data_IF_174290293015
#
_entry.id   IF_174290293015
#
_cell.length_a   1.000
_cell.length_b   1.000
_cell.length_c   1.000
_cell.angle_alpha   90.00
_cell.angle_beta   90.00
_cell.angle_gamma   90.00
#
_symmetry.space_group_name_H-M   'P 1'
#
loop_
_entity.id
_entity.type
_entity.pdbx_description
1 polymer ?
#
# COMPACT_ATOMS: atom_id res chain seq x y z
N UNK A 1 -21.92 -38.85 -11.66
CA UNK A 1 -20.41 -38.48 -11.22
C UNK A 1 -20.52 -37.20 -10.31
N UNK A 2 -20.00 -37.30 -8.68
CA UNK A 2 -20.21 -36.58 -8.14
C UNK A 2 -19.02 -35.19 -8.33
N UNK A 3 -19.52 -33.77 -8.02
CA UNK A 3 -18.26 -32.72 -7.71
C UNK A 3 -17.88 -33.05 -6.70
N UNK A 4 -16.56 -32.91 -6.67
CA UNK A 4 -16.13 -32.53 -4.95
C UNK A 4 -15.77 -30.38 -5.11
N UNK A 5 -16.07 -30.11 -3.75
CA UNK A 5 -15.51 -29.16 -3.27
C UNK A 5 -13.80 -29.03 -3.66
N UNK A 6 -13.32 -28.14 -3.74
CA UNK A 6 -12.01 -27.82 -3.61
C UNK A 6 -11.85 -27.09 -2.08
N UNK A 7 -11.13 -27.90 -0.89
CA UNK A 7 -10.52 -27.35 0.17
C UNK A 7 -9.43 -26.65 -0.05
N UNK A 8 -9.43 -25.57 0.06
CA UNK A 8 -8.05 -25.47 0.43
C UNK A 8 -7.95 -24.79 2.19
N UNK A 9 -7.44 -25.80 2.66
CA UNK A 9 -7.01 -25.88 4.08
C UNK A 9 -6.66 -27.43 4.43
N UNK A 10 -6.11 -28.76 4.30
CA UNK A 10 -5.14 -29.33 5.03
C UNK A 10 -4.04 -29.81 4.83
N UNK A 11 -3.50 -29.39 6.04
CA UNK A 11 -1.96 -29.08 6.52
C UNK A 11 -1.87 -30.39 7.36
N UNK A 12 -1.28 -31.21 7.19
CA UNK A 12 -0.90 -32.67 7.91
C UNK A 12 -0.28 -31.62 9.28
N UNK A 13 -0.48 -31.93 10.52
CA UNK A 13 0.05 -31.18 11.82
C UNK A 13 1.57 -32.74 11.94
N UNK A 14 2.34 -31.73 11.41
CA UNK A 14 3.82 -32.17 11.61
C UNK A 14 5.29 -31.49 11.05
N UNK A 15 5.47 -30.41 11.45
CA UNK A 15 6.09 -29.49 11.20
C UNK A 15 6.49 -28.54 11.60
N UNK A 16 7.28 -28.97 12.84
CA UNK A 16 7.92 -27.66 13.56
C UNK A 16 9.19 -26.95 13.12
N UNK A 17 8.95 -26.02 12.26
CA UNK A 17 9.97 -24.92 11.83
C UNK A 17 10.27 -24.01 12.79
N UNK A 18 11.11 -23.92 13.65
CA UNK A 18 11.51 -23.47 14.57
C UNK A 18 10.99 -21.59 14.12
N UNK A 19 10.46 -20.69 14.66
CA UNK A 19 10.50 -19.43 14.64
C UNK A 19 11.52 -19.04 15.88
N UNK A 20 12.71 -18.88 15.62
CA UNK A 20 13.67 -18.39 16.64
C UNK A 20 13.12 -16.89 16.88
N UNK A 21 12.45 -16.41 17.62
CA UNK A 21 11.88 -15.40 18.18
C UNK A 21 13.46 -15.25 19.25
N UNK A 22 14.22 -14.21 18.95
CA UNK A 22 15.35 -13.75 19.56
C UNK A 22 14.98 -13.48 21.04
N UNK A 23 15.53 -14.42 22.13
CA UNK A 23 15.08 -14.77 23.53
C UNK A 23 15.06 -13.29 23.63
N UNK A 24 14.08 -13.40 25.19
CA UNK A 24 13.83 -12.35 26.43
C UNK A 24 15.31 -11.83 26.81
N UNK A 25 16.18 -12.41 26.61
CA UNK A 25 17.61 -11.94 26.89
C UNK A 25 17.68 -10.33 26.57
N UNK A 26 17.31 -9.57 26.15
CA UNK A 26 17.64 -8.20 25.89
C UNK A 26 17.03 -7.21 26.96
N UNK A 27 16.11 -8.20 27.58
CA UNK A 27 15.18 -6.73 28.68
C UNK A 27 15.64 -6.89 30.36
N UNK A 28 16.85 -7.21 30.23
CA UNK A 28 17.72 -7.24 31.85
C UNK A 28 18.52 -6.43 31.78
N UNK A 29 19.01 -5.39 31.51
CA UNK A 29 20.78 -5.27 32.26
C UNK A 29 20.50 -3.50 32.53
N UNK A 30 20.54 -2.91 34.04
CA UNK A 30 20.45 -1.44 34.08
C UNK A 30 21.69 -1.05 33.78
N UNK A 31 21.75 -0.04 32.93
CA UNK A 31 23.09 1.01 32.94
C UNK A 31 24.14 1.72 33.80
N UNK A 32 25.56 1.00 33.52
CA UNK A 32 26.19 1.77 34.10
C UNK A 32 27.11 2.64 33.52
N UNK A 33 27.20 3.87 33.58
CA UNK A 33 27.98 5.21 33.10
C UNK A 33 29.30 4.62 33.05
N UNK A 34 29.83 5.20 31.23
CA UNK A 34 31.36 5.70 31.23
C UNK A 34 31.21 6.53 30.31
N UNK A 35 31.99 7.20 30.39
CA UNK A 35 31.74 8.97 30.02
C UNK A 35 32.92 8.49 28.98
N UNK A 36 32.50 9.12 28.16
CA UNK A 36 33.88 9.91 26.83
C UNK A 36 33.15 10.72 25.87
N UNK A 37 33.43 11.98 25.86
CA UNK A 37 33.26 12.72 24.88
C UNK A 37 33.34 12.70 23.72
N UNK A 38 32.75 12.75 22.80
CA UNK A 38 32.85 13.21 21.24
C UNK A 38 32.10 13.72 20.67
N UNK A 39 31.91 14.98 20.11
CA UNK A 39 30.35 16.32 19.83
C UNK A 39 30.45 15.73 18.61
N UNK A 40 29.17 14.93 18.11
CA UNK A 40 29.08 15.56 16.16
C UNK A 40 27.81 16.42 16.61
N UNK A 41 27.68 17.72 15.86
CA UNK A 41 27.60 18.68 15.62
C UNK A 41 26.25 18.70 14.45
N UNK A 42 25.10 19.08 14.71
CA UNK A 42 24.14 19.18 13.65
C UNK A 42 24.58 20.20 12.74
N UNK A 43 23.62 20.03 11.82
CA UNK A 43 24.42 20.61 10.16
C UNK A 43 23.44 21.81 10.13
N UNK A 44 23.46 23.13 11.07
CA UNK A 44 22.59 23.75 11.09
C UNK A 44 23.46 25.40 11.57
N UNK A 45 24.71 25.43 11.43
CA UNK A 45 25.60 25.98 12.20
C UNK A 45 26.70 27.34 10.93
N UNK A 46 26.61 26.69 9.85
CA UNK A 46 27.46 27.26 8.63
C UNK A 46 26.63 28.18 8.25
N UNK A 47 26.76 28.89 8.77
CA UNK A 47 26.00 30.72 7.98
C UNK A 47 25.95 31.43 9.05
N UNK A 48 27.14 31.70 9.83
CA UNK A 48 27.33 33.01 10.81
C UNK A 48 28.72 32.94 11.08
N UNK A 49 29.26 33.48 10.00
CA UNK A 49 31.05 33.83 10.17
C UNK A 49 31.28 34.66 8.81
N UNK A 50 31.01 36.11 8.46
CA UNK A 50 31.83 36.91 7.48
C UNK A 50 31.53 38.41 7.14
N UNK A 51 31.86 39.48 7.02
CA UNK A 51 31.60 40.68 8.02
C UNK A 51 31.05 41.68 6.53
N UNK A 52 30.22 42.39 7.35
CA UNK A 52 29.16 43.35 7.67
C UNK A 52 30.34 44.54 6.80
N UNK A 53 30.11 45.35 5.64
CA UNK A 53 30.49 46.29 5.61
C UNK A 53 29.40 47.52 4.96
N UNK A 54 29.70 48.77 5.33
CA UNK A 54 28.18 50.02 5.46
C UNK A 54 27.40 50.30 4.25
N UNK A 55 26.72 49.82 4.07
CA UNK A 55 25.52 50.44 3.04
C UNK A 55 25.21 52.13 3.34
N UNK A 56 25.54 52.80 2.40
CA UNK A 56 25.17 54.17 1.68
C UNK A 56 23.99 54.16 0.82
N UNK A 57 22.89 54.81 0.95
CA UNK A 57 21.72 55.32 0.79
C UNK A 57 21.89 56.18 -0.54
N UNK A 58 21.09 55.82 -1.50
CA UNK A 58 20.54 56.94 -2.56
C UNK A 58 19.57 56.44 -2.98
N UNK A 59 17.93 57.33 -3.24
CA UNK A 59 17.03 57.06 -3.39
C UNK A 59 16.27 57.06 -5.11
N UNK A 60 15.96 56.70 -5.87
CA UNK A 60 14.88 57.04 -6.85
C UNK A 60 15.56 56.90 -8.09
N UNK A 61 14.04 56.01 -8.53
CA UNK A 61 13.68 56.32 -10.10
C UNK A 61 14.18 55.61 -11.58
N UNK A 62 12.97 55.58 -12.50
CA UNK A 62 12.85 54.97 -13.69
C UNK A 62 13.68 53.42 -14.22
N UNK A 63 12.38 53.34 -14.53
CA UNK A 63 12.38 52.55 -15.95
C UNK A 63 13.13 51.50 -17.03
N UNK A 64 12.93 50.32 -17.11
CA UNK A 64 12.62 49.72 -18.22
C UNK A 64 13.87 49.56 -19.38
N UNK A 65 14.80 48.95 -20.14
CA UNK A 65 14.35 47.18 -20.55
C UNK A 65 15.51 46.67 -20.72
N UNK A 66 14.97 44.69 -21.17
CA UNK A 66 16.59 44.46 -21.03
C UNK A 66 16.95 44.33 -22.54
N UNK A 67 18.15 44.11 -23.15
CA UNK A 67 18.82 43.46 -24.21
C UNK A 67 19.16 42.23 -24.34
N UNK A 68 19.26 41.73 -25.32
CA UNK A 68 19.87 40.39 -25.64
C UNK A 68 20.90 39.47 -25.45
N UNK A 69 21.25 38.69 -25.19
CA UNK A 69 22.40 37.52 -25.73
C UNK A 69 22.75 37.42 -26.83
N UNK A 70 23.78 38.10 -27.59
CA UNK A 70 24.67 37.18 -28.60
C UNK A 70 26.23 37.05 -27.99
N UNK A 71 26.29 35.67 -28.39
CA UNK A 71 27.71 34.82 -29.14
C UNK A 71 29.07 35.61 -28.70
N UNK A 72 29.46 34.76 -27.78
CA UNK A 72 31.03 34.75 -28.36
C UNK A 72 31.93 33.70 -27.48
N UNK A 73 32.31 32.41 -28.41
CA UNK A 73 33.20 31.33 -27.53
C UNK A 73 34.88 31.69 -27.73
N UNK A 74 35.47 31.13 -26.81
CA UNK A 74 36.65 30.78 -27.37
C UNK A 74 37.28 30.07 -26.12
N UNK A 75 38.08 29.38 -26.22
CA UNK A 75 39.87 28.20 -25.73
C UNK A 75 39.94 29.15 -24.27
N UNK A 76 40.35 28.21 -22.96
CA UNK A 76 41.21 27.52 -23.00
C UNK A 76 41.72 26.78 -21.39
N UNK A 77 42.35 25.90 -20.84
CA UNK A 77 43.38 24.71 -21.07
C UNK A 77 43.10 23.65 -20.28
N UNK A 78 43.79 22.52 -21.01
CA UNK A 78 44.08 21.28 -20.43
C UNK A 78 45.12 21.54 -19.23
N UNK A 79 45.12 20.76 -18.54
CA UNK A 79 46.14 19.91 -17.60
C UNK A 79 45.89 18.38 -17.57
N UNK A 80 47.10 17.90 -17.64
CA UNK A 80 47.36 16.38 -17.72
C UNK A 80 48.14 16.35 -16.58
N UNK A 81 47.36 15.36 -15.48
CA UNK A 81 47.33 14.73 -14.46
C UNK A 81 47.92 12.98 -14.55
N UNK A 82 49.49 12.33 -14.15
CA UNK A 82 49.75 11.03 -14.10
C UNK A 82 48.74 9.96 -13.52
N UNK A 83 48.19 8.79 -14.18
CA UNK A 83 47.73 7.90 -14.32
C UNK A 83 48.07 7.13 -12.93
N UNK A 84 47.30 6.66 -12.18
CA UNK A 84 47.44 4.82 -11.72
C UNK A 84 45.97 4.08 -11.24
N UNK A 85 46.50 3.59 -12.02
CA UNK A 85 45.58 2.43 -12.33
C UNK A 85 44.36 2.02 -11.46
N UNK A 86 43.37 1.99 -11.38
CA UNK A 86 42.23 1.85 -10.38
C UNK A 86 41.54 0.54 -11.37
N UNK A 87 41.64 -0.79 -11.40
CA UNK A 87 40.83 -1.52 -11.94
C UNK A 87 39.48 -1.82 -11.21
N UNK A 88 38.47 -0.97 -11.80
CA UNK A 88 37.17 -0.89 -11.84
C UNK A 88 36.62 -2.22 -11.80
N UNK A 89 36.22 -3.37 -10.83
CA UNK A 89 35.36 -4.46 -11.10
C UNK A 89 34.27 -3.92 -11.01
N UNK A 90 33.31 -4.11 -12.28
CA UNK A 90 32.60 -4.14 -12.84
C UNK A 90 31.52 -4.79 -11.68
N UNK A 91 30.54 -4.22 -10.83
CA UNK A 91 28.94 -5.08 -10.09
C UNK A 91 28.69 -4.81 -10.87
N UNK A 92 28.11 -6.23 -11.70
CA UNK A 92 27.16 -6.37 -12.47
C UNK A 92 25.90 -6.47 -11.64
N UNK A 93 25.57 -5.57 -12.25
CA UNK A 93 23.46 -5.40 -11.69
C UNK A 93 22.75 -6.34 -11.60
N UNK A 94 22.85 -6.84 -10.58
CA UNK A 94 21.81 -8.11 -10.38
C UNK A 94 19.96 -8.11 -10.39
N UNK A 95 20.35 -8.25 -11.41
CA UNK A 95 18.23 -8.35 -11.58
C UNK A 95 17.51 -8.52 -10.94
N UNK A 96 16.03 -8.16 -10.34
CA UNK A 96 15.37 -8.22 -9.43
C UNK A 96 14.17 -9.18 -10.65
N UNK A 97 13.87 -10.82 -10.05
CA UNK A 97 13.18 -11.88 -10.88
C UNK A 97 11.84 -11.35 -10.45
N UNK A 98 11.41 -10.75 -11.58
CA UNK A 98 9.80 -10.10 -11.45
C UNK A 98 8.68 -11.29 -11.93
N UNK A 99 7.76 -12.11 -11.56
CA UNK A 99 7.11 -12.88 -12.17
C UNK A 99 6.10 -12.53 -12.87
N UNK A 100 6.02 -12.06 -13.99
CA UNK A 100 5.64 -11.94 -15.30
C UNK A 100 5.04 -12.78 -15.86
N UNK A 101 4.00 -12.93 -16.03
CA UNK A 101 3.13 -13.91 -17.15
C UNK A 101 2.94 -13.05 -18.41
N UNK A 102 3.57 -13.27 -19.12
CA UNK A 102 3.53 -12.57 -20.71
C UNK A 102 2.33 -13.53 -21.42
N UNK A 103 1.95 -13.02 -22.39
CA UNK A 103 0.71 -13.45 -23.15
C UNK A 103 1.42 -14.59 -23.63
N UNK A 104 0.70 -15.80 -24.03
CA UNK A 104 1.51 -17.23 -24.88
C UNK A 104 0.72 -16.28 -26.09
N UNK A 105 2.27 -16.83 -27.22
CA UNK A 105 2.13 -16.24 -28.80
C UNK A 105 1.11 -17.06 -29.42
N UNK A 106 -0.20 -16.73 -29.45
CA UNK A 106 -1.13 -17.09 -30.65
C UNK A 106 -1.05 -16.36 -32.10
N UNK A 107 -0.25 -16.69 -32.67
CA UNK A 107 0.11 -16.01 -34.11
C UNK A 107 -1.38 -16.10 -35.53
N UNK A 108 -2.11 -15.06 -34.95
CA UNK A 108 -2.99 -14.69 -35.74
C UNK A 108 -3.11 -13.48 -36.56
N UNK A 109 -2.52 -13.20 -37.24
CA UNK A 109 -2.97 -11.63 -37.58
C UNK A 109 -4.18 -10.93 -38.04
N UNK A 110 -4.25 -10.02 -36.71
CA UNK A 110 -5.29 -9.22 -36.94
C UNK A 110 -4.97 -7.79 -36.65
N UNK A 111 -5.50 -6.82 -37.91
CA UNK A 111 -5.26 -5.72 -38.18
C UNK A 111 -5.39 -4.78 -36.60
N UNK A 112 -4.69 -3.67 -36.87
CA UNK A 112 -4.66 -2.62 -35.76
C UNK A 112 -6.08 -2.47 -34.81
N UNK A 113 -6.64 -3.18 -34.46
CA UNK A 113 -8.32 -2.93 -33.26
C UNK A 113 -7.41 -1.65 -32.27
N UNK A 114 -8.18 -0.77 -32.69
CA UNK A 114 -7.44 0.47 -31.53
C UNK A 114 -7.13 0.14 -30.20
N UNK A 115 -6.26 0.90 -29.80
CA UNK A 115 -6.37 0.83 -28.47
C UNK A 115 -7.45 1.08 -27.15
N UNK A 116 -8.53 1.25 -27.40
CA UNK A 116 -9.46 1.32 -27.17
C UNK A 116 -9.69 0.55 -26.39
N UNK A 117 -9.38 -0.83 -27.10
CA UNK A 117 -10.11 -2.37 -26.39
C UNK A 117 -9.16 -3.26 -25.78
N UNK A 118 -7.73 -2.48 -25.55
CA UNK A 118 -6.69 -3.70 -24.77
C UNK A 118 -7.41 -3.50 -23.20
N UNK A 119 -7.16 -4.44 -22.28
CA UNK A 119 -7.75 -4.11 -20.74
C UNK A 119 -6.53 -3.61 -19.97
N UNK A 120 -7.28 -2.81 -19.27
CA UNK A 120 -5.84 -2.11 -18.17
C UNK A 120 -4.99 -3.50 -17.66
N UNK A 121 -3.51 -3.15 -17.47
CA UNK A 121 -3.20 -4.09 -16.75
C UNK A 121 -3.68 -4.04 -14.94
N UNK A 122 -3.34 -4.93 -14.02
CA UNK A 122 -3.93 -5.31 -12.92
C UNK A 122 -2.88 -5.37 -12.00
N UNK A 123 -2.69 -4.83 -10.62
CA UNK A 123 -1.91 -4.84 -9.86
C UNK A 123 -2.27 -5.59 -8.80
N UNK A 124 -1.62 -6.58 -8.44
CA UNK A 124 -2.50 -7.23 -7.30
C UNK A 124 -1.06 -7.33 -5.97
N UNK A 125 -1.99 -6.88 -4.92
CA UNK A 125 -1.06 -6.86 -3.17
C UNK A 125 -1.61 -8.09 -2.43
N UNK A 126 -0.65 -8.92 -2.19
CA UNK A 126 -1.16 -10.14 -1.33
C UNK A 126 -1.29 -9.32 0.03
N UNK A 127 -2.01 -10.63 1.30
CA UNK A 127 -1.94 -10.46 2.70
C UNK A 127 -0.79 -10.72 3.42
N UNK A 128 -1.09 -10.58 4.94
CA UNK A 128 -0.12 -10.43 6.03
C UNK A 128 0.23 -12.49 5.65
N UNK A 129 1.19 -12.75 5.69
CA UNK A 129 1.70 -14.20 5.74
C UNK A 129 1.05 -15.26 4.68
N UNK A 130 1.14 -14.42 3.03
CA UNK A 130 1.57 -14.90 1.89
C UNK A 130 2.81 -13.84 1.08
N UNK A 131 3.03 -14.51 -0.01
CA UNK A 131 4.08 -13.83 -1.02
C UNK A 131 3.60 -14.03 -2.49
N UNK A 132 4.49 -13.29 -3.16
CA UNK A 132 3.49 -12.33 -4.65
C UNK A 132 3.89 -13.98 -5.33
N UNK A 133 4.82 -15.07 -5.04
CA UNK A 133 4.85 -15.74 -5.79
C UNK A 133 4.19 -17.43 -5.66
N UNK A 134 3.10 -17.48 -5.03
CA UNK A 134 2.06 -18.13 -4.41
C UNK A 134 0.87 -18.70 -5.70
N UNK A 135 0.63 -19.84 -5.15
CA UNK A 135 -0.28 -20.44 -6.37
C UNK A 135 -1.56 -19.88 -6.59
N UNK A 136 -2.34 -19.68 -5.22
CA UNK A 136 -3.50 -18.93 -5.56
C UNK A 136 -3.02 -16.78 -5.67
N UNK A 137 -2.42 -16.62 -5.86
CA UNK A 137 -2.20 -15.58 -6.25
C UNK A 137 -1.64 -15.98 -8.01
N UNK A 138 -0.80 -16.31 -8.56
CA UNK A 138 -1.05 -16.96 -9.86
C UNK A 138 -2.44 -17.32 -10.34
N UNK A 139 -3.22 -18.38 -9.68
CA UNK A 139 -4.84 -18.90 -10.05
C UNK A 139 -5.42 -17.55 -10.54
N UNK A 140 -5.46 -16.74 -9.10
CA UNK A 140 -5.83 -15.34 -9.12
C UNK A 140 -5.71 -14.54 -10.76
N UNK A 141 -4.64 -14.10 -10.91
CA UNK A 141 -3.92 -13.43 -12.55
C UNK A 141 -4.21 -14.44 -13.51
N UNK A 142 -4.22 -15.40 -13.57
CA UNK A 142 -5.15 -16.39 -14.50
C UNK A 142 -6.45 -15.79 -14.96
N UNK A 143 -7.33 -16.23 -13.59
CA UNK A 143 -8.67 -15.79 -13.83
C UNK A 143 -8.85 -14.20 -14.02
N UNK A 144 -8.08 -13.64 -13.82
CA UNK A 144 -8.08 -11.98 -14.32
C UNK A 144 -8.05 -11.91 -16.23
N UNK A 145 -6.99 -12.72 -16.82
CA UNK A 145 -6.36 -12.80 -18.35
C UNK A 145 -7.67 -14.22 -18.30
N UNK A 146 -8.52 -14.75 -17.70
CA UNK A 146 -9.66 -15.36 -18.90
C UNK A 146 -10.75 -14.75 -18.72
N UNK A 147 -11.13 -13.68 -18.00
CA UNK A 147 -12.43 -12.76 -18.15
C UNK A 147 -11.98 -11.93 -18.84
N UNK A 148 -10.56 -11.45 -19.16
CA UNK A 148 -10.19 -10.08 -19.86
C UNK A 148 -8.82 -10.75 -20.56
N UNK A 149 -9.08 -11.51 -21.52
CA UNK A 149 -7.66 -11.81 -22.51
C UNK A 149 -6.48 -10.89 -22.75
N UNK A 150 -5.59 -11.47 -22.31
CA UNK A 150 -4.28 -10.19 -23.04
C UNK A 150 -3.57 -9.29 -21.44
N UNK A 151 -4.53 -9.32 -20.75
CA UNK A 151 -4.47 -8.70 -19.23
C UNK A 151 -2.85 -8.57 -19.24
N UNK A 152 -2.01 -7.85 -18.95
CA UNK A 152 -0.93 -7.84 -17.96
C UNK A 152 -1.20 -7.57 -16.74
N UNK A 153 -0.86 -8.92 -15.99
CA UNK A 153 -1.29 -8.41 -14.34
C UNK A 153 0.39 -8.65 -13.75
N UNK A 154 0.53 -7.72 -12.56
CA UNK A 154 1.47 -7.67 -11.62
C UNK A 154 1.58 -7.90 -10.46
N UNK A 155 2.00 -8.80 -9.86
CA UNK A 155 1.53 -9.21 -8.56
C UNK A 155 3.15 -8.52 -7.71
N UNK A 156 2.86 -7.94 -6.34
CA UNK A 156 3.76 -7.12 -5.92
C UNK A 156 4.34 -7.79 -4.50
N UNK A 157 5.54 -7.66 -4.89
CA UNK A 157 6.63 -8.43 -4.02
C UNK A 157 7.69 -7.29 -3.15
N UNK A 158 7.72 -6.76 -1.61
CA UNK A 158 7.97 -5.51 -1.51
C UNK A 158 9.88 -6.35 -1.13
N UNK A 159 9.81 -7.64 -1.29
CA UNK A 159 11.59 -8.42 -1.15
C UNK A 159 11.88 -8.17 -2.45
N UNK A 160 13.37 -8.09 -2.12
CA UNK A 160 14.29 -8.51 -3.42
C UNK A 160 14.09 -9.57 -3.73
N UNK A 161 13.68 -10.83 -2.91
CA UNK A 161 13.48 -12.00 -3.45
C UNK A 161 12.19 -12.52 -2.93
N UNK A 162 11.45 -12.90 -4.38
CA UNK A 162 10.52 -13.76 -3.80
C UNK A 162 10.03 -14.88 -2.35
N UNK A 163 9.24 -15.78 -2.28
CA UNK A 163 9.16 -16.36 -1.54
C UNK A 163 9.11 -16.18 0.66
N UNK A 164 10.26 -16.77 0.96
CA UNK A 164 10.24 -16.71 2.42
C UNK A 164 10.68 -14.88 3.06
N UNK A 165 11.41 -14.40 1.86
CA UNK A 165 11.36 -13.32 2.54
C UNK A 165 10.16 -11.92 2.53
N UNK A 166 9.57 -11.92 0.95
CA UNK A 166 8.25 -11.42 0.97
C UNK A 166 7.40 -11.43 1.90
N UNK A 167 7.11 -12.69 2.48
CA UNK A 167 6.42 -13.20 3.22
C UNK A 167 7.01 -12.49 4.49
N UNK A 168 8.33 -12.78 5.10
CA UNK A 168 8.23 -12.16 6.68
C UNK A 168 8.14 -10.67 6.09
N UNK A 169 8.27 -10.26 4.99
CA UNK A 169 8.22 -8.38 4.76
C UNK A 169 6.58 -8.18 5.33
N UNK A 170 6.10 -8.81 5.25
CA UNK A 170 3.76 -8.56 5.08
C UNK A 170 4.13 -8.82 6.81
N UNK A 171 4.39 -9.44 8.05
CA UNK A 171 4.81 -9.03 9.34
C UNK A 171 6.15 -8.18 9.51
N UNK A 172 6.92 -7.91 9.20
CA UNK A 172 7.50 -7.00 9.45
C UNK A 172 8.48 -5.84 8.82
N UNK A 173 8.11 -4.95 9.47
CA UNK A 173 8.64 -3.36 8.41
C UNK A 173 8.12 -2.48 9.03
N UNK A 174 8.30 -1.62 8.08
CA UNK A 174 7.59 -0.01 7.73
C UNK A 174 6.47 -0.34 6.21
N UNK A 175 5.42 -0.01 7.09
CA UNK A 175 4.23 0.16 6.28
C UNK A 175 4.10 1.57 5.14
N UNK A 176 4.79 2.48 5.52
CA UNK A 176 5.60 3.71 4.64
C UNK A 176 6.28 3.57 3.73
N UNK A 177 7.60 3.10 4.63
CA UNK A 177 8.12 2.47 3.48
C UNK A 177 8.58 1.44 2.15
N UNK A 178 7.31 0.69 1.97
CA UNK A 178 6.81 -0.40 1.49
C UNK A 178 6.29 0.31 0.77
N UNK A 179 4.97 1.21 0.85
CA UNK A 179 5.00 1.65 -0.37
C UNK A 179 5.15 2.47 -0.93
N UNK A 180 6.33 3.81 -0.62
CA UNK A 180 6.90 4.40 -1.16
C UNK A 180 7.89 3.01 -2.32
N UNK A 181 8.54 1.97 -1.56
CA UNK A 181 9.09 1.06 -2.39
C UNK A 181 8.52 1.16 -3.49
N UNK A 182 6.80 0.37 -3.41
CA UNK A 182 5.89 -0.05 -4.38
C UNK A 182 5.70 1.07 -5.26
N UNK A 183 5.54 2.89 -5.19
CA UNK A 183 5.53 3.47 -5.88
C UNK A 183 6.40 3.92 -6.63
N UNK A 184 8.13 3.40 -6.40
CA UNK A 184 8.83 3.40 -7.12
C UNK A 184 9.10 2.25 -7.87
N UNK A 185 8.70 0.79 -7.74
CA UNK A 185 8.61 -0.02 -8.32
C UNK A 185 7.85 -0.07 -9.40
N UNK A 186 6.28 0.28 -9.24
CA UNK A 186 5.31 0.72 -10.69
C UNK A 186 5.67 1.78 -11.22
N UNK A 187 5.88 2.62 -10.95
CA UNK A 187 7.00 3.32 -11.77
C UNK A 187 7.84 3.19 -12.98
N UNK A 188 8.53 2.52 -11.98
CA UNK A 188 9.64 1.47 -13.50
C UNK A 188 9.10 0.93 -14.19
N UNK A 189 8.14 0.22 -14.07
CA UNK A 189 7.59 -0.92 -15.01
C UNK A 189 7.09 -0.12 -16.20
N UNK A 190 7.77 -0.91 -17.49
CA UNK A 190 7.38 -0.08 -18.42
C UNK A 190 5.71 0.03 -19.17
N UNK A 191 5.44 -1.46 -18.74
CA UNK A 191 4.00 -1.41 -19.56
C UNK A 191 2.89 -0.74 -18.01
N UNK A 192 3.16 -0.47 -16.79
CA UNK A 192 2.28 0.08 -16.30
C UNK A 192 2.74 1.80 -16.03
N UNK A 193 3.82 2.01 -16.43
CA UNK A 193 4.12 3.88 -16.59
C UNK A 193 3.53 4.31 -17.83
N UNK A 194 3.32 3.43 -19.18
CA UNK A 194 2.71 4.01 -20.30
C UNK A 194 1.50 3.47 -20.18
N UNK A 195 0.51 2.66 -19.66
CA UNK A 195 -0.69 2.36 -19.45
C UNK A 195 -2.06 3.68 -19.21
N UNK A 196 -2.50 4.01 -19.63
CA UNK A 196 -3.40 5.45 -19.23
C UNK A 196 -3.76 5.15 -17.59
N UNK A 197 -3.74 3.79 -17.59
CA UNK A 197 -4.17 4.00 -16.19
C UNK A 197 -3.64 2.61 -15.83
N UNK A 198 -3.75 1.89 -14.39
CA UNK A 198 -4.22 0.18 -14.03
C UNK A 198 -5.06 0.01 -13.06
N UNK A 199 -5.76 -1.25 -13.19
CA UNK A 199 -6.42 -1.68 -11.69
C UNK A 199 -6.11 -2.36 -10.57
N UNK A 200 -6.25 -2.63 -9.55
CA UNK A 200 -5.91 -2.90 -8.66
C UNK A 200 -6.73 -3.93 -7.83
N UNK A 201 -6.17 -4.82 -7.47
CA UNK A 201 -6.54 -5.90 -6.24
C UNK A 201 -5.84 -5.86 -4.81
N UNK A 202 -6.43 -5.84 -4.34
CA UNK A 202 -5.68 -5.96 -2.68
C UNK A 202 -6.45 -6.83 -1.61
N UNK A 203 -5.24 -8.05 -1.20
CA UNK A 203 -5.88 -8.71 -0.03
C UNK A 203 -5.19 -8.96 1.36
N UNK A 204 -6.79 -8.93 1.91
CA UNK A 204 -6.78 -8.57 3.52
C UNK A 204 -5.77 -7.28 3.68
N UNK A 205 -4.40 -7.22 4.28
CA UNK A 205 -3.48 -5.86 4.84
C UNK A 205 -3.35 -5.17 3.21
N UNK A 206 -3.04 -6.04 2.24
CA UNK A 206 -2.63 -5.63 0.88
C UNK A 206 -3.67 -4.60 0.42
N UNK A 207 -5.19 -4.24 0.82
CA UNK A 207 -6.03 -4.11 -0.01
C UNK A 207 -5.81 -2.21 0.29
N UNK A 208 -5.61 -1.87 2.34
CA UNK A 208 -5.50 -0.52 2.63
C UNK A 208 -4.09 -0.19 2.22
N UNK A 209 -3.11 -1.42 2.13
CA UNK A 209 -1.31 -0.87 1.33
C UNK A 209 -1.86 -0.34 0.02
N UNK A 210 -2.65 -0.58 -1.10
CA UNK A 210 -2.75 -0.27 -2.49
C UNK A 210 -3.25 1.06 -1.91
N UNK A 211 -4.38 0.93 -1.39
CA UNK A 211 -5.31 2.25 -1.15
C UNK A 211 -4.06 3.65 -0.31
N UNK A 212 -3.53 3.70 0.67
CA UNK A 212 -2.24 4.23 0.64
C UNK A 212 -1.27 4.45 -0.52
N UNK A 213 -0.91 3.67 -1.04
CA UNK A 213 -0.61 3.74 -2.11
C UNK A 213 -1.14 4.85 -3.43
N UNK A 214 -2.30 4.79 -4.03
CA UNK A 214 -3.35 5.68 -4.13
C UNK A 214 -3.36 7.29 -3.51
N UNK A 215 -3.13 7.50 -2.52
CA UNK A 215 -3.41 8.22 -1.79
C UNK A 215 -1.94 8.46 -1.93
N UNK A 216 -0.96 8.32 -1.91
CA UNK A 216 0.59 9.21 -1.33
C UNK A 216 1.57 9.08 -2.71
N UNK A 217 1.06 8.35 -3.82
CA UNK A 217 1.67 8.55 -5.15
C UNK A 217 1.21 8.42 -6.06
N UNK A 218 -0.89 8.86 -6.39
CA UNK A 218 -1.69 8.52 -7.49
C UNK A 218 -1.38 9.94 -8.34
N UNK A 219 -0.72 10.76 -8.02
CA UNK A 219 -0.45 11.79 -8.79
C UNK A 219 0.99 11.79 -9.55
N UNK A 220 1.49 10.52 -9.69
CA UNK A 220 3.54 10.81 -9.96
C UNK A 220 3.72 9.16 -10.47
N UNK A 221 2.92 8.46 -9.72
CA UNK A 221 3.32 6.97 -10.16
C UNK A 221 1.91 6.60 -10.81
N UNK A 222 2.03 5.27 -11.61
CA UNK A 222 0.69 4.43 -12.01
C UNK A 222 -0.58 4.93 -11.90
N UNK A 223 -1.56 5.66 -12.25
CA UNK A 223 -2.89 6.14 -11.73
C UNK A 223 -3.54 4.59 -11.79
N UNK A 224 -4.02 4.89 -10.18
CA UNK A 224 -5.55 3.43 -10.36
C UNK A 224 -7.03 4.00 -11.05
N UNK A 225 -7.61 3.07 -11.39
CA UNK A 225 -8.92 3.24 -11.87
C UNK A 225 -10.00 2.34 -11.10
N UNK A 226 -9.77 0.90 -10.91
CA UNK A 226 -10.98 0.39 -10.23
C UNK A 226 -9.77 -0.23 -9.11
N UNK A 227 -10.27 0.15 -7.34
CA UNK A 227 -9.46 -0.66 -6.39
C UNK A 227 -10.50 -1.64 -5.84
N UNK A 228 -10.03 -2.89 -6.48
CA UNK A 228 -10.85 -3.67 -5.15
C UNK A 228 -10.41 -4.76 -4.20
N UNK A 229 -10.48 -4.58 -2.76
CA UNK A 229 -10.28 -4.84 -1.85
C UNK A 229 -11.05 -6.07 -1.36
N UNK A 230 -10.23 -7.24 -0.78
CA UNK A 230 -11.10 -8.23 0.32
C UNK A 230 -10.84 -8.13 1.39
N UNK A 231 -11.81 -8.10 2.05
CA UNK A 231 -11.25 -7.98 3.71
C UNK A 231 -10.78 -7.45 4.54
N UNK A 232 -10.10 -5.97 3.59
CA UNK A 232 -9.32 -5.12 3.85
C UNK A 232 -9.90 -4.20 4.97
N UNK A 233 -8.80 -4.31 5.96
CA UNK A 233 -8.86 -3.24 7.24
C UNK A 233 -8.99 -1.92 7.23
N UNK A 234 -10.02 -0.81 5.91
CA UNK A 234 -9.69 0.20 5.69
C UNK A 234 -9.58 1.45 7.20
N UNK A 235 -10.67 0.75 8.26
CA UNK A 235 -10.59 1.39 9.59
C UNK A 235 -9.79 0.86 11.11
N UNK A 236 -8.60 0.07 10.44
CA UNK A 236 -7.86 -0.35 11.16
C UNK A 236 -8.67 -2.27 11.55
N UNK A 237 -7.78 -2.72 12.98
CA UNK A 237 -8.32 -3.41 13.91
C UNK A 237 -8.27 -3.17 14.92
N UNK A 238 -8.59 -3.74 16.18
CA UNK A 238 -8.60 -3.62 17.63
C UNK A 238 -7.89 -5.23 18.19
N UNK A 239 -8.26 -5.65 16.98
CA UNK A 239 -7.81 -7.49 18.12
C UNK A 239 -6.37 -7.81 16.52
N UNK A 240 -5.51 -9.07 16.41
CA UNK A 240 -4.93 -9.32 15.66
C UNK A 240 -5.79 -10.75 15.08
N UNK A 241 -6.46 -11.42 16.02
CA UNK A 241 -7.30 -12.40 15.36
C UNK A 241 -8.05 -12.42 17.04
N UNK A 242 -8.88 -13.45 16.71
CA UNK A 242 -9.52 -14.19 18.18
C UNK A 242 -8.98 -15.14 18.46
N UNK A 243 -8.39 -15.67 19.25
CA UNK A 243 -7.58 -16.78 19.20
C UNK A 243 -8.52 -17.81 19.89
N UNK A 244 -7.89 -19.20 19.10
CA UNK A 244 -8.76 -20.37 19.27
C UNK A 244 -8.86 -21.10 20.73
N UNK A 245 -8.75 -20.16 22.23
CA UNK A 245 -8.82 -20.57 23.38
C UNK A 245 -7.72 -19.91 24.33
N UNK A 246 -7.11 -20.56 25.79
CA UNK A 246 -6.44 -19.59 26.23
C UNK A 246 -4.97 -20.28 26.07
N UNK A 247 -5.55 -21.43 25.53
CA UNK A 247 -3.95 -22.12 25.24
C UNK A 247 -3.06 -21.98 24.15
N UNK A 248 -3.61 -20.80 23.34
CA UNK A 248 -3.09 -20.44 22.08
C UNK A 248 -2.50 -18.80 22.51
N UNK A 249 -1.12 -18.89 23.15
CA UNK A 249 -0.39 -18.71 23.70
C UNK A 249 0.44 -17.29 22.56
N UNK A 250 0.89 -18.04 21.37
CA UNK A 250 1.34 -17.41 20.40
C UNK A 250 0.10 -16.03 20.06
N UNK A 251 -0.61 -16.55 19.76
CA UNK A 251 -2.29 -15.41 19.17
C UNK A 251 -2.41 -14.72 20.52
N UNK A 252 -2.41 -14.97 22.03
CA UNK A 252 -2.45 -14.31 23.29
C UNK A 252 -1.17 -13.19 23.06
N UNK A 253 -0.29 -13.56 22.92
CA UNK A 253 1.26 -13.06 23.26
C UNK A 253 1.07 -11.41 21.87
N UNK A 254 0.51 -11.62 20.62
CA UNK A 254 0.71 -11.12 20.10
C UNK A 254 -0.19 -9.57 20.07
N UNK A 255 -1.67 -10.54 20.73
CA UNK A 255 -3.12 -9.56 21.01
C UNK A 255 -2.33 -8.91 22.24
N UNK A 256 -1.62 -9.25 23.14
CA UNK A 256 -1.06 -9.09 24.26
C UNK A 256 -0.04 -7.19 24.01
N UNK A 257 0.67 -7.87 23.21
CA UNK A 257 1.74 -6.76 22.51
C UNK A 257 1.06 -5.59 21.94
N UNK A 258 -0.42 -6.08 21.03
CA UNK A 258 -1.19 -4.85 20.80
C UNK A 258 -1.74 -3.91 21.84
N UNK A 259 -2.42 -4.81 22.79
CA UNK A 259 -3.07 -4.07 23.53
C UNK A 259 -1.84 -3.45 24.61
N UNK A 260 -0.74 -3.58 24.58
CA UNK A 260 0.22 -3.07 25.78
C UNK A 260 0.53 -1.58 25.25
N UNK A 261 0.96 -0.38 26.52
CA UNK A 261 1.18 0.49 26.09
C UNK A 261 2.67 0.58 24.73
N UNK A 262 3.08 -0.28 25.10
CA UNK A 262 4.58 -0.57 24.10
C UNK A 262 3.82 0.01 22.61
N UNK A 263 2.64 -1.12 22.01
CA UNK A 263 2.48 -0.61 20.93
C UNK A 263 2.34 0.56 20.07
N UNK A 264 2.22 1.43 20.75
CA UNK A 264 2.75 3.14 20.48
C UNK A 264 4.13 3.59 19.92
N UNK A 265 5.05 2.67 20.53
CA UNK A 265 6.89 3.20 20.59
C UNK A 265 6.87 3.05 19.47
N UNK A 266 7.66 4.14 18.96
CA UNK A 266 8.51 4.12 17.53
C UNK A 266 9.07 2.76 16.93
N UNK A 267 9.63 2.16 17.83
CA UNK A 267 10.14 0.89 17.56
C UNK A 267 9.42 -0.41 17.33
N UNK A 268 8.18 0.06 17.89
CA UNK A 268 6.94 -1.33 17.12
C UNK A 268 6.26 -0.77 16.39
N UNK A 269 5.91 0.71 16.12
CA UNK A 269 5.44 1.07 14.68
C UNK A 269 6.18 1.23 13.87
N UNK A 270 7.40 1.16 13.75
CA UNK A 270 8.32 1.08 12.61
C UNK A 270 8.79 -0.34 12.05
N UNK A 271 7.95 -1.22 13.17
CA UNK A 271 8.71 -2.88 12.79
C UNK A 271 7.40 -3.73 12.51
N UNK A 272 6.52 -3.75 13.26
CA UNK A 272 5.70 -4.60 13.11
C UNK A 272 4.66 -3.97 12.68
N UNK A 273 4.08 -4.58 10.90
CA UNK A 273 3.32 -4.29 10.35
C UNK A 273 1.61 -3.96 10.63
N UNK A 274 1.35 -5.36 11.62
CA UNK A 274 -0.12 -5.36 11.77
C UNK A 274 -0.11 -3.74 13.09
N UNK A 275 0.66 -3.49 13.68
CA UNK A 275 0.91 -2.74 14.94
C UNK A 275 0.02 -1.26 14.08
N UNK A 276 0.62 -1.46 13.36
CA UNK A 276 0.93 0.10 11.98
C UNK A 276 -0.64 0.32 11.86
N UNK A 277 -1.34 -0.61 11.64
CA UNK A 277 -2.80 -0.49 11.56
C UNK A 277 -3.91 -0.87 12.27
N UNK A 278 -3.43 -1.03 14.09
CA UNK A 278 -4.31 -1.33 14.82
C UNK A 278 -4.66 0.30 15.44
N UNK A 279 -5.92 0.07 16.03
CA UNK A 279 -6.60 1.20 16.43
C UNK A 279 -7.67 1.24 17.08
N UNK A 280 -7.17 1.21 18.53
CA UNK A 280 -8.14 1.55 19.55
C UNK A 280 -8.60 2.56 19.96
N UNK A 281 -9.83 2.86 20.33
CA UNK A 281 -10.69 3.51 20.28
C UNK A 281 -10.57 4.13 22.00
N UNK A 282 -10.20 3.49 22.96
CA UNK A 282 -9.78 3.47 24.29
C UNK A 282 -8.52 4.08 24.45
N UNK A 283 -7.51 4.19 23.60
CA UNK A 283 -6.24 4.47 23.81
C UNK A 283 -5.90 5.94 22.25
N UNK A 284 -7.28 6.29 21.94
CA UNK A 284 -7.45 7.30 20.79
C UNK A 284 -6.70 8.39 20.35
N UNK A 285 -6.01 9.02 21.66
CA UNK A 285 -4.99 10.33 21.40
C UNK A 285 -3.44 9.42 21.06
N UNK A 286 -2.91 8.33 21.72
CA UNK A 286 -1.95 7.85 21.43
C UNK A 286 -2.16 6.91 19.98
N UNK A 287 -2.93 6.28 19.53
CA UNK A 287 -2.98 6.27 18.44
C UNK A 287 -2.84 7.17 17.36
N UNK A 288 -3.75 8.31 17.50
CA UNK A 288 -3.58 9.84 16.67
C UNK A 288 -1.84 10.25 16.68
N UNK A 289 -1.54 9.61 17.50
CA UNK A 289 -0.34 11.06 17.73
C UNK A 289 1.04 10.09 17.29
N UNK A 290 0.88 8.18 17.60
CA UNK A 290 2.08 7.30 17.29
C UNK A 290 1.72 6.32 15.86
N UNK A 291 0.28 6.29 15.25
CA UNK A 291 0.35 5.24 14.51
C UNK A 291 1.09 5.79 12.98
N UNK A 292 2.01 4.91 13.07
CA UNK A 292 3.06 4.99 11.57
C UNK A 292 2.27 5.24 10.58
N UNK A 293 1.01 4.56 9.98
CA UNK A 293 0.48 4.29 8.58
C UNK A 293 -0.96 4.72 9.03
N UNK A 294 -2.00 4.34 9.64
CA UNK A 294 -3.75 4.01 9.42
C UNK A 294 -3.97 5.52 9.84
N UNK A 295 -3.45 5.95 10.91
CA UNK A 295 -3.37 7.89 11.31
C UNK A 295 -3.32 8.09 10.08
N UNK A 296 -2.49 8.47 9.88
CA UNK A 296 -1.72 8.99 8.66
C UNK A 296 -2.73 9.10 7.18
N UNK A 297 -3.01 7.75 6.67
CA UNK A 297 -4.09 7.61 5.58
C UNK A 297 -5.17 7.36 5.83
N UNK A 298 -5.32 7.80 6.92
CA UNK A 298 -7.04 8.30 7.02
C UNK A 298 -7.16 9.56 7.55
N UNK A 299 -6.16 10.49 7.38
CA UNK A 299 -6.47 11.70 7.56
C UNK A 299 -6.89 12.13 8.94
N UNK A 300 -6.84 11.05 9.75
CA UNK A 300 -7.49 11.90 11.49
C UNK A 300 -6.62 12.34 12.31
N UNK A 301 -5.38 12.60 11.80
CA UNK A 301 -4.81 14.35 12.51
C UNK A 301 -5.26 15.16 12.32
N UNK A 302 -5.05 16.66 12.97
CA UNK A 302 -5.75 17.67 13.05
C UNK A 302 -5.59 18.22 11.84
N UNK A 303 -4.48 18.20 10.76
CA UNK A 303 -4.19 18.63 9.58
C UNK A 303 -3.93 17.36 8.71
N UNK A 304 -5.03 18.03 7.61
CA UNK A 304 -5.08 16.97 6.56
C UNK A 304 -4.35 16.90 5.65
N UNK A 305 -4.09 16.45 5.05
CA UNK A 305 -3.33 16.28 3.76
C UNK A 305 -4.41 15.78 2.30
N UNK A 306 -4.50 17.31 1.25
CA UNK A 306 -5.33 17.48 0.78
C UNK A 306 -5.02 16.42 -0.87
N UNK A 307 -3.86 16.28 -0.60
CA UNK A 307 -3.33 15.11 -1.67
C UNK A 307 -3.98 14.06 -1.62
N UNK A 308 -4.12 13.39 -0.65
CA UNK A 308 -4.92 12.24 -0.35
C UNK A 308 -5.91 12.12 -0.76
N UNK A 309 -6.66 13.05 -0.19
CA UNK A 309 -8.44 13.18 -0.61
C UNK A 309 -8.28 13.43 -2.31
N UNK A 310 -7.41 14.13 -2.74
CA UNK A 310 -7.45 14.46 -4.39
C UNK A 310 -7.32 13.64 -5.17
N UNK A 311 -6.32 12.28 -4.81
CA UNK A 311 -6.22 10.86 -5.56
C UNK A 311 -6.75 10.27 -5.33
N UNK A 312 -7.60 9.86 -4.24
CA UNK A 312 -8.43 8.71 -3.90
C UNK A 312 -9.44 9.03 -4.37
N UNK A 313 -10.70 10.10 -4.54
CA UNK A 313 -11.52 10.93 -5.33
C UNK A 313 -11.02 10.63 -6.81
N UNK A 314 -10.04 10.70 -7.28
CA UNK A 314 -9.56 10.10 -8.88
C UNK A 314 -10.32 9.07 -9.15
N UNK A 315 -10.38 8.20 -8.32
CA UNK A 315 -10.66 6.48 -8.48
C UNK A 315 -11.88 6.53 -9.42
N UNK A 316 -12.12 5.77 -10.09
CA UNK A 316 -13.31 5.56 -11.01
C UNK A 316 -14.55 4.76 -10.11
N UNK A 317 -13.91 3.36 -9.89
CA UNK A 317 -14.41 2.32 -8.56
C UNK A 317 -13.67 2.17 -7.47
N UNK A 318 -13.97 2.04 -6.39
CA UNK A 318 -13.81 1.45 -5.21
C UNK A 318 -14.64 0.35 -4.66
N UNK A 319 -14.02 -0.89 -4.53
CA UNK A 319 -14.89 -2.23 -4.64
C UNK A 319 -14.58 -2.34 -3.21
N UNK A 320 -15.37 -2.44 -2.07
CA UNK A 320 -15.20 -2.72 -1.15
C UNK A 320 -15.51 -4.09 -0.84
N UNK A 321 -14.73 -5.37 0.02
CA UNK A 321 -15.23 -6.27 -0.02
C UNK A 321 -15.50 -6.56 1.38
N UNK A 322 -16.15 -7.20 2.16
CA UNK A 322 -16.12 -7.98 3.44
C UNK A 322 -16.45 -9.33 3.18
N UNK A 323 -16.46 -10.02 4.10
CA UNK A 323 -17.28 -11.72 4.29
C UNK A 323 -17.66 -12.07 4.88
N UNK A 324 -19.07 -11.97 4.90
CA UNK A 324 -20.30 -12.61 6.15
C UNK A 324 -19.35 -13.45 7.56
N UNK A 325 -18.39 -14.20 7.61
CA UNK A 325 -18.38 -14.54 8.32
C UNK A 325 -16.64 -14.89 8.79
N UNK A 326 -15.82 -13.36 8.72
CA UNK A 326 -14.75 -13.17 9.13
C UNK A 326 -14.48 -13.18 10.37
N UNK A 327 -13.67 -13.79 10.92
CA UNK A 327 -13.12 -13.65 12.25
C UNK A 327 -11.72 -13.42 12.55
N UNK A 328 -11.21 -12.98 11.75
CA UNK A 328 -9.71 -12.47 11.30
C UNK A 328 -9.72 -11.14 11.52
N UNK A 329 -10.30 -10.13 10.56
CA UNK A 329 -10.22 -8.80 11.01
C UNK A 329 -11.70 -8.69 11.67
N UNK A 330 -11.20 -7.53 12.84
CA UNK A 330 -11.79 -7.50 14.49
C UNK A 330 -11.62 -5.84 14.17
N UNK A 331 -13.08 -4.87 14.40
CA UNK A 331 -14.13 -5.00 13.73
C UNK A 331 -14.32 -5.84 11.87
N UNK A 332 -14.99 -6.80 11.54
CA UNK A 332 -14.95 -6.96 10.27
C UNK A 332 -15.46 -5.92 9.48
N UNK A 333 -16.46 -5.17 9.78
CA UNK A 333 -16.73 -4.03 9.17
C UNK A 333 -15.89 -2.91 9.36
N UNK A 334 -14.79 -3.05 9.31
CA UNK A 334 -13.92 -2.29 8.85
C UNK A 334 -13.57 -2.70 7.54
N UNK A 335 -13.68 -2.71 6.68
CA UNK A 335 -13.73 -3.15 5.62
C UNK A 335 -14.56 -2.02 4.76
N UNK A 336 -15.34 -1.90 5.18
CA UNK A 336 -16.67 -0.92 4.89
C UNK A 336 -16.26 0.51 5.31
N UNK A 337 -15.25 0.84 6.18
CA UNK A 337 -14.61 2.04 6.63
C UNK A 337 -15.63 2.21 8.21
N UNK A 338 -16.76 1.17 8.48
CA UNK A 338 -17.75 1.51 9.76
C UNK A 338 -16.07 1.59 10.77
N UNK A 339 -16.53 2.35 11.71
CA UNK A 339 -16.57 2.16 13.35
C UNK A 339 -17.35 1.36 14.45
N UNK A 340 -16.76 0.30 14.72
CA UNK A 340 -17.54 -0.44 15.86
C UNK A 340 -17.01 -0.23 16.73
N UNK A 341 -17.67 0.23 18.09
CA UNK A 341 -17.27 0.39 19.18
C UNK A 341 -17.64 -0.75 20.39
N UNK A 342 -16.25 -1.64 20.37
CA UNK A 342 -16.19 -2.91 20.95
C UNK A 342 -16.82 -2.90 22.36
N UNK A 343 -17.34 -2.07 23.01
CA UNK A 343 -18.09 -2.19 24.16
C UNK A 343 -19.06 -2.11 24.27
N UNK A 344 -20.06 -0.80 23.62
CA UNK A 344 -21.25 -0.84 22.90
C UNK A 344 -21.89 -2.34 21.99
N UNK A 345 -21.25 -2.34 21.30
CA UNK A 345 -21.24 -3.33 20.01
C UNK A 345 -21.88 -2.10 19.11
N UNK A 346 -21.83 -1.23 19.16
CA UNK A 346 -22.38 0.09 17.88
C UNK A 346 -21.79 0.23 17.06
N UNK A 347 -22.33 0.17 15.68
CA UNK A 347 -21.63 0.46 14.69
C UNK A 347 -22.04 1.36 13.83
N UNK A 348 -20.94 2.49 13.95
CA UNK A 348 -21.13 4.04 13.03
C UNK A 348 -21.23 3.62 11.90
N UNK A 349 -21.66 3.88 10.77
CA UNK A 349 -21.50 3.48 9.45
C UNK A 349 -20.31 4.53 8.49
N UNK A 350 -19.80 4.08 7.59
CA UNK A 350 -19.00 5.45 6.97
C UNK A 350 -19.76 6.34 6.65
N UNK A 351 -20.91 6.79 6.60
CA UNK A 351 -21.46 8.26 6.03
C UNK A 351 -22.11 8.87 7.18
N UNK A 352 -22.33 8.05 8.33
CA UNK A 352 -21.87 8.76 9.82
C UNK A 352 -20.57 9.44 10.54
N UNK A 353 -20.06 9.03 9.87
CA UNK A 353 -18.07 9.50 10.47
C UNK A 353 -17.99 10.59 9.93
N UNK A 354 -16.96 11.53 10.81
CA UNK A 354 -16.71 12.91 10.33
C UNK A 354 -15.30 12.85 9.12
N UNK A 355 -14.71 11.33 8.74
CA UNK A 355 -13.78 11.28 7.37
C UNK A 355 -14.83 11.31 6.31
N UNK A 356 -15.96 10.74 6.39
CA UNK A 356 -16.96 11.31 5.46
C UNK A 356 -17.52 12.53 5.04
N UNK A 357 -18.27 13.00 6.27
CA UNK A 357 -18.95 14.09 6.30
C UNK A 357 -18.36 15.01 5.55
N UNK A 358 -16.84 15.31 6.52
CA UNK A 358 -15.78 16.26 6.21
C UNK A 358 -15.03 16.04 4.84
N UNK A 359 -15.16 14.67 4.07
CA UNK A 359 -14.70 14.56 3.02
C UNK A 359 -12.75 14.60 3.56
N UNK A 360 -12.36 14.11 4.27
CA UNK A 360 -11.19 13.89 5.03
C UNK A 360 -10.36 13.65 4.13
N UNK A 361 -10.26 12.10 3.26
CA UNK A 361 -9.50 11.70 2.13
C UNK A 361 -10.53 11.46 0.87
N UNK A 362 -11.23 12.39 0.32
CA UNK A 362 -11.82 12.45 -0.56
C UNK A 362 -12.96 10.90 -1.08
N UNK A 363 -13.51 9.92 -0.32
CA UNK A 363 -14.69 9.04 -0.19
C UNK A 363 -16.09 9.84 -0.18
N UNK A 364 -16.42 10.96 0.42
CA UNK A 364 -18.04 11.78 -0.26
C UNK A 364 -17.91 12.20 -1.26
N UNK A 365 -16.95 12.82 -1.94
CA UNK A 365 -16.27 13.18 -3.95
C UNK A 365 -16.36 12.16 -4.58
N UNK A 366 -16.17 10.67 -3.73
CA UNK A 366 -16.08 9.08 -4.79
C UNK A 366 -17.36 8.52 -4.78
N UNK A 367 -18.23 8.88 -3.72
CA UNK A 367 -19.38 7.77 -3.27
C UNK A 367 -20.27 9.14 -4.02
N UNK A 368 -20.58 10.30 -4.06
CA UNK A 368 -21.36 11.36 -4.91
C UNK A 368 -21.64 10.94 -6.47
N UNK A 369 -20.15 10.74 -6.98
CA UNK A 369 -20.22 10.29 -8.66
C UNK A 369 -20.21 8.71 -8.81
N UNK A 370 -20.76 8.28 -7.79
CA UNK A 370 -21.44 6.82 -8.10
C UNK A 370 -19.86 5.74 -7.92
N UNK A 371 -19.16 6.20 -7.18
CA UNK A 371 -17.33 5.41 -7.43
C UNK A 371 -17.35 4.12 -6.24
N UNK A 372 -18.28 4.29 -5.53
CA UNK A 372 -18.39 3.24 -3.84
C UNK A 372 -19.41 2.62 -4.24
N UNK A 373 -18.18 0.98 -4.22
CA UNK A 373 -19.04 -0.10 -3.73
C UNK A 373 -18.85 -0.76 -2.97
N UNK A 374 -20.01 -1.54 -2.21
CA UNK A 374 -20.16 -2.42 -0.63
C UNK A 374 -20.54 -3.64 -0.87
N UNK A 375 -19.78 -4.89 -0.99
CA UNK A 375 -19.92 -5.89 -1.34
C UNK A 375 -19.67 -7.09 -0.14
N UNK A 376 -20.52 -7.59 -0.09
CA UNK A 376 -20.63 -9.03 1.03
C UNK A 376 -20.70 -10.14 0.46
N UNK A 377 -19.55 -11.35 0.52
CA UNK A 377 -19.21 -12.44 0.36
C UNK A 377 -19.77 -13.50 0.86
N UNK A 378 -20.62 -14.11 0.96
CA UNK A 378 -20.37 -15.34 2.09
C UNK A 378 -19.01 -15.87 2.57
N UNK A 379 -18.52 -17.37 3.33
CA UNK A 379 -17.87 -17.55 4.12
C UNK A 379 -16.48 -16.76 4.87
N UNK A 380 -15.49 -17.26 5.42
CA UNK A 380 -14.73 -16.78 6.25
C UNK A 380 -13.62 -16.04 5.62
N UNK A 381 -12.78 -14.96 6.15
CA UNK A 381 -11.50 -14.65 5.48
C UNK A 381 -11.03 -15.06 4.32
N UNK A 382 -10.62 -14.71 3.43
CA UNK A 382 -10.04 -15.30 1.80
C UNK A 382 -10.37 -16.42 1.76
N UNK A 383 -12.09 -16.55 2.09
CA UNK A 383 -12.93 -17.76 1.40
C UNK A 383 -13.29 -17.14 -0.04
N UNK A 384 -12.07 -17.44 -1.08
CA UNK A 384 -12.76 -16.92 -2.05
C UNK A 384 -13.17 -18.09 -3.18
N UNK A 385 -14.35 -17.97 -4.41
CA UNK A 385 -14.78 -18.48 -5.10
C UNK A 385 -14.49 -17.84 -6.34
N UNK A 386 -14.09 -18.86 -7.08
CA UNK A 386 -14.02 -18.23 -9.03
C UNK A 386 -14.62 -17.89 -9.25
N UNK A 387 -16.07 -18.00 -9.15
CA UNK A 387 -17.30 -17.16 -9.85
C UNK A 387 -17.95 -16.26 -9.45
N UNK A 388 -17.64 -15.81 -8.18
CA UNK A 388 -17.51 -14.26 -7.85
C UNK A 388 -16.52 -13.61 -7.68
N UNK A 389 -15.23 -14.53 -8.15
CA UNK A 389 -13.96 -13.04 -8.72
C UNK A 389 -14.19 -13.21 -10.08
N UNK A 390 -14.62 -14.26 -10.93
CA UNK A 390 -15.02 -13.99 -12.35
C UNK A 390 -16.43 -13.02 -12.44
N UNK A 391 -17.10 -12.82 -11.80
CA UNK A 391 -18.17 -11.71 -11.86
C UNK A 391 -17.64 -10.41 -11.40
N UNK A 392 -16.61 -9.94 -10.21
CA UNK A 392 -15.94 -9.13 -9.98
C UNK A 392 -15.00 -8.12 -11.06
N UNK A 393 -14.63 -9.18 -11.35
CA UNK A 393 -13.19 -8.85 -12.68
C UNK A 393 -14.27 -8.44 -13.77
N UNK A 394 -15.19 -9.11 -14.21
CA UNK A 394 -16.11 -8.77 -15.34
C UNK A 394 -16.66 -7.60 -15.52
N UNK A 395 -17.03 -7.21 -14.05
CA UNK A 395 -17.87 -5.69 -13.61
C UNK A 395 -16.85 -5.08 -13.55
N UNK A 396 -15.61 -5.07 -13.13
CA UNK A 396 -15.06 -3.68 -13.04
C UNK A 396 -13.70 -3.48 -13.57
N UNK A 397 -13.06 -4.62 -14.48
CA UNK A 397 -11.88 -4.70 -15.05
C UNK A 397 -11.99 -4.50 -16.09
N UNK A 398 -11.32 -4.33 -17.49
CA UNK A 398 -11.19 -4.00 -19.15
C UNK A 398 -10.81 -2.85 -19.25
N UNK A 399 -11.09 -2.40 -20.87
CA UNK A 399 -10.57 -1.32 -21.64
C UNK A 399 -10.68 -0.15 -20.49
N UNK A 400 -9.58 0.84 -21.31
CA UNK A 400 -9.57 2.03 -20.04
C UNK A 400 -10.69 2.96 -20.40
N UNK A 401 -11.70 3.04 -21.54
CA UNK A 401 -13.00 3.84 -21.84
C UNK A 401 -13.73 2.99 -21.45
N UNK A 402 -13.82 1.86 -20.69
CA UNK A 402 -15.05 0.99 -19.79
C UNK A 402 -16.05 1.82 -18.70
N UNK A 403 -16.90 2.00 -19.37
CA UNK A 403 -18.48 2.34 -18.37
C UNK A 403 -18.88 1.47 -17.85
N UNK A 404 -18.57 2.08 -16.60
CA UNK A 404 -19.68 1.77 -15.28
C UNK A 404 -21.15 2.00 -15.50
N UNK A 405 -21.88 1.11 -15.73
CA UNK A 405 -23.61 1.35 -15.75
C UNK A 405 -23.52 2.15 -13.69
N UNK A 406 -24.75 3.52 -14.09
CA UNK A 406 -25.10 3.82 -12.80
C UNK A 406 -25.62 3.00 -12.34
N UNK A 407 -24.26 2.48 -11.18
CA UNK A 407 -25.45 1.54 -9.87
C UNK A 407 -26.49 2.21 -9.63
N UNK A 408 -27.73 2.11 -9.73
CA UNK A 408 -28.83 2.91 -9.30
C UNK A 408 -28.88 2.22 -7.55
N UNK A 409 -29.18 3.52 -6.90
CA UNK A 409 -28.79 3.53 -5.40
C UNK A 409 -29.76 1.98 -5.33
N UNK A 410 -29.47 0.52 -4.83
CA UNK A 410 -30.07 -0.05 -3.88
C UNK A 410 -29.69 -1.69 -5.05
N UNK A 411 -28.73 -1.62 -6.89
CA UNK A 411 -28.60 -2.75 -7.38
C UNK A 411 -27.36 -3.64 -6.57
N UNK A 412 -26.81 -3.39 -5.71
CA UNK A 412 -25.89 -4.22 -4.64
C UNK A 412 -26.17 -4.30 -3.63
N UNK A 413 -27.29 -5.13 -3.12
CA UNK A 413 -27.81 -6.53 -2.49
C UNK A 413 -26.83 -7.41 -3.44
N UNK A 414 -25.92 -7.43 -3.71
CA UNK A 414 -24.94 -8.61 -4.43
C UNK A 414 -25.30 -9.99 -3.06
N UNK A 415 -26.35 -10.04 -2.55
CA UNK A 415 -26.34 -11.75 -2.14
C UNK A 415 -25.69 -12.32 -3.25
N UNK A 416 -24.21 -12.10 -3.59
CA UNK A 416 -23.67 -13.31 -3.69
C UNK A 416 -23.54 -14.87 -2.36
#
# INVERSE_FOLDING_TARGET
MLLKPLSLLSLPAAALSLVILPEAAVFSKPHELHDSSDSYQSPCDILKALPQRPIRHVDADTTRPLPQLDDLGEAAPELRVSGRHFRVSSVEDQMVKITRLSPGSDSHQREQETSDEQPLPVVIWHGLGDSADRAGLKEVAELVNDVHPGTYTYIISVAESPGSADRQASFFGNVTSQIETVCHLLAKDNILRTAPAIDAIGFSQGGQFLRGYVQRCGNWAPKVRSLITFGSQHNGIAEFQKCNGATDWICQGANALLKSNTVWSDFIQSRLVPAQYYRDLNDYENYLKHSNFLADINNERELKNVTYAQNLAELEKFVMIVFRDDQTVIPKDSGWFDEVNMTSNSVTKLRDRPLYKEDWIGLKKLDEKGGLDFVALDGEHMQLVDKDLKRLFDTYFGPAGKRFDGTEEGRWKLEL
#
